data_IF_808728632956
#
_entry.id   IF_808728632956
#
_cell.length_a   1.000
_cell.length_b   1.000
_cell.length_c   1.000
_cell.angle_alpha   90.00
_cell.angle_beta   90.00
_cell.angle_gamma   90.00
#
_symmetry.space_group_name_H-M   'P 1'
#
loop_
_entity.id
_entity.type
_entity.pdbx_description
1 polymer ?
#
# COMPACT_ATOMS: atom_id res chain seq x y z
N UNK A 1 -10.74 3.76 1.22
CA UNK A 1 -11.09 4.11 1.78
C UNK A 1 -11.69 5.23 1.98
N UNK A 2 -10.78 6.18 1.01
CA UNK A 2 -11.04 7.32 1.36
C UNK A 2 -11.37 7.98 -0.15
N UNK A 3 -11.57 7.65 -1.33
CA UNK A 3 -12.78 7.93 -2.34
C UNK A 3 -14.20 8.01 -2.09
N UNK A 4 -14.77 8.52 -2.09
CA UNK A 4 -16.17 9.21 -1.86
C UNK A 4 -17.31 8.32 -2.00
N UNK A 5 -17.34 7.30 -3.45
CA UNK A 5 -18.23 6.69 -3.37
C UNK A 5 -17.83 5.36 -4.15
N UNK A 6 -16.61 4.63 -3.26
CA UNK A 6 -16.26 3.48 -3.60
C UNK A 6 -15.72 3.16 -2.23
N UNK A 7 -15.22 4.19 -1.73
CA UNK A 7 -15.05 3.76 0.01
C UNK A 7 -15.32 2.79 0.65
N UNK A 8 -16.71 2.28 0.79
CA UNK A 8 -17.57 1.34 1.44
C UNK A 8 -16.64 -0.57 0.91
N UNK A 9 -16.00 -0.39 -0.47
CA UNK A 9 -15.28 -1.86 -1.34
C UNK A 9 -14.44 -1.91 -0.40
N UNK A 10 -13.58 -0.73 0.04
CA UNK A 10 -12.26 -0.99 0.43
C UNK A 10 -12.21 -1.72 2.03
N UNK A 11 -13.19 -0.75 2.62
CA UNK A 11 -13.40 -1.11 4.06
C UNK A 11 -14.53 -2.36 4.18
N UNK A 12 -15.65 -3.18 3.21
CA UNK A 12 -15.76 -4.66 2.73
C UNK A 12 -14.43 -5.33 3.01
N UNK A 13 -13.89 -5.04 1.86
CA UNK A 13 -12.31 -6.12 1.83
C UNK A 13 -11.13 -6.14 3.11
N UNK A 14 -11.27 -4.96 3.29
CA UNK A 14 -10.30 -5.32 4.67
C UNK A 14 -10.97 -6.20 5.59
N UNK A 15 -12.17 -5.66 6.08
CA UNK A 15 -12.99 -6.78 7.38
C UNK A 15 -13.45 -8.26 7.41
N UNK A 16 -13.07 -8.10 6.11
CA UNK A 16 -13.48 -9.64 5.49
C UNK A 16 -12.37 -10.89 5.28
N UNK A 17 -10.79 -9.93 4.38
CA UNK A 17 -9.82 -10.48 4.25
C UNK A 17 -8.75 -10.14 5.68
N UNK A 18 -8.89 -9.42 6.55
CA UNK A 18 -8.13 -9.32 7.79
C UNK A 18 -6.49 -9.63 7.56
N UNK A 19 -6.68 -8.58 6.35
CA UNK A 19 -4.89 -8.63 6.24
C UNK A 19 -3.52 -8.98 7.06
N UNK A 20 -2.54 -9.34 6.88
CA UNK A 20 -1.36 -9.32 7.66
C UNK A 20 -0.70 -8.26 7.42
N UNK A 21 -0.69 -7.71 5.97
CA UNK A 21 -0.03 -6.98 5.08
C UNK A 21 -1.07 -6.05 4.27
N UNK A 22 -0.29 -5.14 4.01
CA UNK A 22 -1.11 -4.44 3.15
C UNK A 22 0.00 -3.62 1.97
N UNK A 23 -0.14 -3.31 0.88
CA UNK A 23 0.87 -2.79 0.01
C UNK A 23 -0.40 -1.23 -0.38
N UNK A 24 0.01 -0.36 -0.37
CA UNK A 24 -0.18 1.09 -1.53
C UNK A 24 -0.29 1.18 -2.49
N UNK A 25 -1.10 1.40 -3.61
CA UNK A 25 -1.35 1.87 -4.69
C UNK A 25 -0.98 3.03 -4.65
N UNK A 26 -0.53 4.10 -5.65
CA UNK A 26 -0.93 5.54 -5.76
C UNK A 26 -0.22 5.80 -7.80
N UNK A 27 -0.72 6.74 -8.04
CA UNK A 27 -0.36 7.14 -9.45
C UNK A 27 0.29 8.48 -9.39
N UNK A 28 1.73 8.22 -9.67
CA UNK A 28 2.52 9.35 -9.38
C UNK A 28 2.12 11.03 -9.94
N UNK A 29 2.21 12.41 -9.06
CA UNK A 29 1.68 13.22 -9.74
C UNK A 29 -0.29 13.40 -9.54
N UNK A 30 -0.86 12.57 -9.54
CA UNK A 30 -2.38 12.54 -9.51
C UNK A 30 -2.64 13.64 -7.59
N UNK A 31 -3.50 14.27 -8.18
CA UNK A 31 -4.08 15.08 -6.69
C UNK A 31 -5.50 14.91 -6.79
N UNK A 32 -6.20 14.42 -7.66
CA UNK A 32 -7.59 14.37 -7.44
C UNK A 32 -8.51 12.69 -7.66
N UNK A 33 -9.27 12.46 -6.97
CA UNK A 33 -9.92 11.20 -7.24
C UNK A 33 -9.86 10.52 -8.97
N UNK A 34 -10.20 11.69 -9.56
CA UNK A 34 -10.70 11.63 -11.36
C UNK A 34 -10.37 12.85 -11.82
N UNK A 35 -9.71 13.12 -12.80
CA UNK A 35 -9.43 14.23 -13.43
C UNK A 35 -10.42 15.49 -13.50
N UNK A 36 -11.64 14.70 -13.22
CA UNK A 36 -13.19 16.24 -13.32
C UNK A 36 -13.57 16.24 -12.02
N UNK A 37 -13.25 15.57 -10.97
CA UNK A 37 -13.75 15.75 -9.62
C UNK A 37 -12.71 16.69 -8.80
N UNK A 38 -13.64 17.31 -7.76
CA UNK A 38 -12.70 18.16 -7.29
C UNK A 38 -12.51 17.93 -5.75
N UNK A 39 -12.84 16.77 -5.37
CA UNK A 39 -12.13 16.22 -4.01
C UNK A 39 -10.51 15.97 -4.14
N UNK A 40 -9.87 16.77 -3.73
CA UNK A 40 -8.47 16.61 -3.43
C UNK A 40 -7.90 15.02 -3.02
N UNK A 41 -6.85 14.52 -3.07
CA UNK A 41 -6.43 13.06 -2.91
C UNK A 41 -5.82 13.78 -1.11
N UNK A 42 -6.02 13.33 -0.10
CA UNK A 42 -4.98 13.24 1.14
C UNK A 42 -3.59 13.25 0.73
N UNK A 43 -2.81 13.00 1.84
CA UNK A 43 -1.65 13.08 1.62
C UNK A 43 -1.07 11.74 1.75
N UNK A 44 -0.14 11.19 1.85
CA UNK A 44 0.21 9.69 1.32
C UNK A 44 0.26 9.05 2.73
N UNK A 45 0.66 9.75 3.92
CA UNK A 45 0.81 9.51 5.15
C UNK A 45 -0.89 9.53 5.82
N UNK A 46 -1.70 10.29 5.72
CA UNK A 46 -2.95 10.38 5.87
C UNK A 46 -3.04 9.06 5.79
N UNK A 47 -3.03 9.08 4.35
CA UNK A 47 -3.90 7.17 3.50
C UNK A 47 -3.37 6.12 4.46
N UNK A 48 -2.26 6.10 4.57
CA UNK A 48 -1.40 5.01 5.34
C UNK A 48 -1.98 4.57 6.98
N UNK A 49 -1.57 5.79 7.52
CA UNK A 49 -2.43 5.99 9.19
C UNK A 49 -3.64 5.89 9.10
N UNK A 50 -4.70 5.88 8.16
CA UNK A 50 -6.18 5.82 7.81
C UNK A 50 -6.29 4.69 8.04
N UNK A 51 -5.69 3.74 6.96
CA UNK A 51 -5.93 2.39 6.51
C UNK A 51 -5.54 1.34 7.70
N UNK A 52 -4.16 1.97 8.63
CA UNK A 52 -4.01 0.94 9.70
C UNK A 52 -4.94 0.99 10.83
N UNK A 53 -5.04 2.05 11.42
CA UNK A 53 -5.90 2.57 12.10
C UNK A 53 -7.27 1.94 12.35
N UNK A 54 -8.31 1.94 10.97
CA UNK A 54 -8.93 0.71 10.52
C UNK A 54 -9.08 -0.38 11.05
N UNK A 55 -8.53 -1.38 10.88
CA UNK A 55 -8.37 -2.55 11.31
C UNK A 55 -7.45 -3.11 12.98
N UNK A 56 -6.90 -1.50 13.44
CA UNK A 56 -6.72 -1.67 14.46
C UNK A 56 -7.00 -2.42 15.75
N UNK A 57 -8.27 -2.38 16.13
CA UNK A 57 -9.08 -2.85 17.02
C UNK A 57 -9.05 -4.10 17.18
N UNK A 58 -8.97 -4.82 15.46
CA UNK A 58 -9.17 -6.23 15.51
C UNK A 58 -7.55 -7.24 15.30
N UNK A 59 -7.17 -6.27 14.50
CA UNK A 59 -5.17 -6.79 14.13
C UNK A 59 -4.46 -5.41 14.11
N UNK A 60 -3.38 -5.48 14.23
CA UNK A 60 -2.20 -4.69 13.58
C UNK A 60 -1.86 -4.78 12.49
N UNK A 61 -2.50 -4.68 11.02
CA UNK A 61 -1.69 -4.84 9.90
C UNK A 61 -1.04 -3.42 9.94
N UNK A 62 0.53 -2.88 8.62
CA UNK A 62 0.94 -2.54 8.23
C UNK A 62 1.25 -2.63 6.86
N UNK A 63 0.92 -1.10 6.79
CA UNK A 63 1.33 -1.16 5.07
C UNK A 63 3.26 -1.40 4.77
N UNK A 64 2.98 -2.09 4.04
CA UNK A 64 4.71 -2.27 3.90
C UNK A 64 5.70 -2.09 2.84
N UNK A 65 4.67 -1.31 1.51
CA UNK A 65 5.39 -1.05 0.52
C UNK A 65 4.03 -0.13 -0.39
N UNK A 66 4.85 0.94 -0.88
CA UNK A 66 4.12 0.88 -2.28
C UNK A 66 4.50 0.76 -3.26
N UNK A 67 3.30 0.99 -3.79
CA UNK A 67 3.46 0.36 -5.53
C UNK A 67 2.93 1.74 -6.35
N UNK A 68 4.34 2.36 -6.55
CA UNK A 68 4.13 3.54 -7.31
C UNK A 68 3.48 3.47 -8.99
N UNK A 69 2.73 3.59 -9.62
CA UNK A 69 2.39 3.72 -11.06
C UNK A 69 3.28 4.93 -11.12
N UNK A 70 4.07 5.22 -12.42
CA UNK A 70 4.55 6.02 -13.30
C UNK A 70 4.50 5.63 -14.57
N UNK A 71 3.77 5.39 -14.85
CA UNK A 71 3.42 5.15 -16.53
C UNK A 71 3.22 6.72 -17.65
N UNK A 72 2.97 7.55 -16.43
CA UNK A 72 3.22 9.06 -17.65
C UNK A 72 4.49 9.45 -17.24
N UNK A 73 5.41 9.29 -16.77
CA UNK A 73 6.87 9.61 -16.30
C UNK A 73 7.90 8.77 -17.22
N UNK A 74 9.01 9.98 -17.06
CA UNK A 74 10.11 9.41 -18.18
C UNK A 74 10.67 8.38 -17.19
N UNK A 75 11.98 7.31 -17.60
CA UNK A 75 12.81 6.64 -16.35
C UNK A 75 13.44 7.71 -15.43
N UNK A 76 13.80 8.84 -15.94
CA UNK A 76 14.63 9.94 -15.20
C UNK A 76 13.45 10.35 -13.80
N UNK A 77 12.05 10.46 -14.25
CA UNK A 77 11.36 11.01 -13.19
C UNK A 77 11.08 9.65 -12.37
N UNK A 78 10.70 9.20 -13.03
CA UNK A 78 10.06 7.77 -12.18
C UNK A 78 11.42 7.27 -11.49
N UNK A 79 12.18 7.62 -11.16
CA UNK A 79 13.41 6.72 -10.53
C UNK A 79 13.16 8.13 -9.59
N UNK A 80 13.59 9.13 -9.93
CA UNK A 80 13.38 10.31 -8.92
C UNK A 80 12.46 10.19 -7.77
N UNK A 81 10.93 10.23 -8.50
CA UNK A 81 9.96 10.12 -7.88
C UNK A 81 10.15 8.77 -6.82
N UNK A 82 9.96 7.65 -6.99
CA UNK A 82 10.71 6.12 -6.42
C UNK A 82 10.88 6.91 -5.29
N UNK A 83 12.35 7.42 -5.40
CA UNK A 83 13.56 7.84 -4.37
C UNK A 83 13.39 8.79 -3.15
N UNK A 84 11.56 9.74 -4.20
CA UNK A 84 11.28 10.87 -2.98
C UNK A 84 10.28 10.22 -2.00
N UNK A 85 9.27 9.64 -2.54
CA UNK A 85 8.25 8.75 -1.78
C UNK A 85 9.01 7.98 -0.76
N UNK A 86 9.86 7.16 -1.27
CA UNK A 86 10.51 6.04 -0.24
C UNK A 86 10.95 6.99 0.89
N UNK A 87 11.85 8.35 0.92
CA UNK A 87 12.37 9.56 2.06
C UNK A 87 11.09 10.22 2.68
N UNK A 88 10.03 10.25 2.12
CA UNK A 88 8.56 10.82 2.30
C UNK A 88 8.13 9.46 3.55
N UNK A 89 8.10 8.25 2.78
CA UNK A 89 7.16 7.52 3.45
C UNK A 89 8.37 6.63 4.34
N UNK A 90 9.19 6.22 4.39
CA UNK A 90 10.16 5.59 5.07
C UNK A 90 9.99 4.14 4.77
N UNK A 91 9.27 4.07 3.55
CA UNK A 91 8.93 2.27 3.46
C UNK A 91 9.34 2.04 1.87
N UNK A 92 9.28 0.76 1.54
CA UNK A 92 9.96 0.38 0.36
C UNK A 92 9.05 0.80 -0.78
N UNK A 93 9.31 1.60 -1.33
CA UNK A 93 8.94 2.25 -2.80
C UNK A 93 9.49 1.12 -4.38
N UNK A 94 8.00 0.69 -5.41
CA UNK A 94 8.87 0.60 -6.67
C UNK A 94 7.84 0.80 -7.35
N UNK A 95 7.96 1.11 -8.68
CA UNK A 95 6.80 0.23 -9.86
C UNK A 95 6.94 -0.90 -10.08
N UNK A 96 6.21 -1.20 -10.20
CA UNK A 96 6.09 -2.95 -10.00
C UNK A 96 6.13 -3.48 -11.50
N UNK A 97 5.55 -2.27 -12.27
CA UNK A 97 5.81 -2.72 -13.97
C UNK A 97 6.97 -1.99 -14.60
N UNK A 98 7.78 -0.93 -14.21
CA UNK A 98 8.99 -0.88 -14.74
C UNK A 98 10.17 -1.19 -13.75
N UNK A 99 9.91 -1.62 -12.90
CA UNK A 99 11.54 -1.72 -11.89
C UNK A 99 11.25 -3.11 -11.27
N UNK A 100 9.82 -4.01 -11.42
CA UNK A 100 9.07 -5.08 -10.64
C UNK A 100 9.44 -5.16 -9.44
N UNK A 101 9.16 -6.08 -8.43
CA UNK A 101 8.73 -5.66 -6.75
C UNK A 101 9.64 -6.69 -6.21
N UNK A 102 11.44 -6.52 -6.41
CA UNK A 102 12.28 -7.30 -5.52
C UNK A 102 12.03 -6.49 -4.16
N UNK A 103 12.64 -5.04 -3.93
CA UNK A 103 12.38 -4.34 -2.90
C UNK A 103 11.39 -4.60 -2.10
N UNK A 104 9.92 -4.57 -2.22
CA UNK A 104 8.86 -4.89 -1.47
C UNK A 104 9.10 -5.83 -1.58
N UNK A 105 8.94 -7.13 -2.08
CA UNK A 105 9.20 -8.68 -1.50
C UNK A 105 10.48 -8.97 -0.54
N UNK A 106 11.60 -8.45 -0.87
CA UNK A 106 12.69 -8.66 0.60
C UNK A 106 11.97 -8.29 1.48
N UNK A 107 11.08 -6.83 1.65
CA UNK A 107 10.77 -6.43 3.03
C UNK A 107 9.24 -7.30 3.87
N UNK A 108 8.91 -7.79 2.89
CA UNK A 108 7.37 -8.53 2.88
C UNK A 108 8.05 -10.09 3.19
N UNK A 109 8.73 -10.44 2.70
CA UNK A 109 9.15 -12.26 2.60
C UNK A 109 9.17 -12.90 4.12
N UNK A 110 9.95 -12.09 5.37
CA UNK A 110 10.32 -12.66 6.60
C UNK A 110 8.66 -12.60 7.03
N UNK A 111 7.84 -11.62 6.88
CA UNK A 111 6.35 -11.71 7.84
C UNK A 111 5.60 -13.03 6.79
N UNK A 112 5.40 -13.00 5.93
CA UNK A 112 5.13 -14.17 5.40
C UNK A 112 5.26 -16.01 5.78
N UNK A 113 7.09 -15.48 5.34
CA UNK A 113 7.21 -16.85 6.05
C UNK A 113 6.78 -17.11 7.74
N UNK A 114 6.85 -16.24 8.57
CA UNK A 114 6.32 -16.54 10.22
C UNK A 114 4.56 -16.85 10.25
N UNK A 115 4.24 -15.86 9.05
CA UNK A 115 2.97 -16.45 9.13
C UNK A 115 2.34 -17.60 8.72
N UNK A 116 2.97 -18.23 8.00
CA UNK A 116 3.24 -19.46 7.51
C UNK A 116 2.89 -20.65 8.28
N UNK A 117 4.38 -20.12 9.26
CA UNK A 117 4.49 -21.17 10.32
C UNK A 117 3.54 -21.37 11.22
N UNK A 118 3.16 -20.03 11.55
CA UNK A 118 1.89 -20.25 12.91
C UNK A 118 0.78 -20.69 12.01
N UNK A 119 0.45 -20.51 10.72
CA UNK A 119 -0.95 -21.04 10.26
C UNK A 119 -0.36 -22.50 10.38
N UNK A 120 0.87 -23.39 10.33
CA UNK A 120 0.57 -24.74 10.15
C UNK A 120 0.93 -25.25 11.82
N UNK A 121 1.56 -24.97 12.86
CA UNK A 121 1.44 -25.20 13.90
C UNK A 121 -0.16 -25.00 14.97
N UNK A 122 -0.80 -24.03 14.49
CA UNK A 122 -2.22 -24.03 14.41
C UNK A 122 -3.34 -25.30 14.24
N UNK A 123 -2.83 -25.75 12.95
CA UNK A 123 -3.41 -26.71 12.69
C UNK A 123 -2.86 -28.30 12.88
N UNK A 124 -1.62 -28.40 13.33
CA UNK A 124 -1.69 -29.37 14.28
C UNK A 124 -1.50 -29.90 15.66
N UNK A 125 -2.85 -28.85 16.43
CA UNK A 125 -3.16 -29.29 17.78
C UNK A 125 -5.15 -29.20 17.22
#
# INVERSE_FOLDING_TARGET
>A
LLHPGFGPVTLALMLGAMPDAMLLCHVEGRTTYRPDHTVPLPSMSLVIQTYEALLQPYKAPRIHGICLNTVELTDAEAKRAIEQRKAESGLPVCDPVRTGVAEIWEALEPLVRQKRSQTKAAKSV
#
